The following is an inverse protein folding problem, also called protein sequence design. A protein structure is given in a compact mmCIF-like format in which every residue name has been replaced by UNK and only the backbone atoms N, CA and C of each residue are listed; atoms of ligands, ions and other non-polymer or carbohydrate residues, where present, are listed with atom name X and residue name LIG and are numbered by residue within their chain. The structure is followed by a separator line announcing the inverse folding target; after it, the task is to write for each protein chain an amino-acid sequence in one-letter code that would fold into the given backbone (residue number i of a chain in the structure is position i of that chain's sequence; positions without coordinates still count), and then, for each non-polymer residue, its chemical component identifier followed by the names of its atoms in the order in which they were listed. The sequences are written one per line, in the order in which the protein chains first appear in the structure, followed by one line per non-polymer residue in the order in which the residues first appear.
data_IF_512165186008
#
_entry.id   IF_512165186008
#
_cell.length_a   1.000
_cell.length_b   1.000
_cell.length_c   1.000
_cell.angle_alpha   90.00
_cell.angle_beta   90.00
_cell.angle_gamma   90.00
#
_symmetry.space_group_name_H-M   'P 1'
#
loop_
_entity.id
_entity.type
_entity.pdbx_description
1 polymer ?
#
# COMPACT_ATOMS: atom_id res chain seq x y z
N UNK A 1 -55.00 9.66 -11.67
CA UNK A 1 -55.44 8.28 -11.52
C UNK A 1 -54.09 7.65 -11.84
N UNK A 2 -53.34 6.61 -11.13
CA UNK A 2 -52.40 5.59 -10.76
C UNK A 2 -53.25 4.46 -11.16
N UNK A 3 -52.89 3.79 -12.65
CA UNK A 3 -53.64 2.51 -12.81
C UNK A 3 -52.32 1.64 -12.80
N UNK A 4 -52.51 0.41 -11.95
CA UNK A 4 -51.64 -0.16 -11.30
C UNK A 4 -51.32 -1.42 -12.64
N UNK A 5 -51.34 -1.38 -13.39
CA UNK A 5 -50.68 -2.41 -14.77
C UNK A 5 -49.25 -1.95 -15.14
N UNK A 6 -48.59 -3.93 -14.94
CA UNK A 6 -47.23 -4.16 -14.73
C UNK A 6 -46.73 -3.47 -16.79
N UNK A 7 -45.70 -3.08 -16.44
CA UNK A 7 -45.09 -2.56 -18.07
C UNK A 7 -44.75 -3.82 -18.53
N UNK A 8 -45.37 -3.81 -19.84
CA UNK A 8 -45.22 -4.76 -20.44
C UNK A 8 -43.97 -4.83 -21.47
N UNK A 9 -43.40 -5.78 -22.15
CA UNK A 9 -41.89 -5.92 -22.12
C UNK A 9 -41.72 -4.69 -22.95
N UNK A 10 -40.39 -4.40 -22.94
CA UNK A 10 -39.71 -3.08 -23.56
C UNK A 10 -39.90 -3.76 -25.21
N UNK A 11 -39.81 -3.16 -26.32
CA UNK A 11 -39.45 -3.35 -27.51
C UNK A 11 -37.66 -3.20 -27.69
N UNK A 12 -37.56 -4.14 -27.70
CA UNK A 12 -35.89 -4.25 -28.29
C UNK A 12 -35.45 -2.80 -29.20
N UNK A 13 -34.47 -2.43 -29.29
CA UNK A 13 -34.27 -1.22 -29.76
C UNK A 13 -33.54 -1.99 -31.57
N UNK A 14 -34.13 -1.75 -32.24
CA UNK A 14 -33.72 -2.21 -33.90
C UNK A 14 -32.27 -0.79 -33.95
N UNK A 15 -31.04 -1.37 -33.78
CA UNK A 15 -30.01 -0.73 -34.02
C UNK A 15 -28.66 -1.72 -34.33
N UNK A 16 -28.08 -1.22 -36.01
CA UNK A 16 -27.03 -1.97 -36.73
C UNK A 16 -25.66 -1.92 -36.62
N UNK A 17 -25.33 -0.95 -35.25
CA UNK A 17 -24.09 -1.01 -35.52
C UNK A 17 -23.00 -2.10 -34.23
N UNK A 18 -21.88 -2.70 -35.03
CA UNK A 18 -21.10 -3.80 -33.93
C UNK A 18 -20.41 -3.03 -32.49
N UNK A 19 -20.43 -1.74 -32.84
CA UNK A 19 -19.82 -1.33 -31.70
C UNK A 19 -21.07 -1.16 -30.32
N UNK A 20 -22.30 -0.66 -31.48
CA UNK A 20 -23.76 -0.82 -30.44
C UNK A 20 -24.02 -2.01 -29.97
N UNK A 21 -23.78 -3.23 -30.14
CA UNK A 21 -23.92 -4.07 -30.03
C UNK A 21 -23.20 -4.71 -28.47
N UNK A 22 -22.14 -4.24 -28.75
CA UNK A 22 -21.15 -4.81 -27.48
C UNK A 22 -21.28 -3.78 -26.58
N UNK A 23 -21.95 -2.88 -26.79
CA UNK A 23 -22.71 -1.92 -25.72
C UNK A 23 -23.93 -2.30 -24.88
N UNK A 24 -24.55 -3.30 -25.74
CA UNK A 24 -26.22 -3.64 -25.49
C UNK A 24 -25.55 -5.14 -24.55
N UNK A 25 -24.79 -5.60 -25.05
CA UNK A 25 -24.15 -7.37 -24.57
C UNK A 25 -23.37 -6.91 -23.25
N UNK A 26 -22.56 -5.51 -23.14
CA UNK A 26 -22.18 -5.11 -21.85
C UNK A 26 -23.42 -4.31 -20.71
N UNK A 27 -24.64 -3.49 -21.32
CA UNK A 27 -25.26 -3.28 -20.49
C UNK A 27 -26.30 -4.53 -19.96
N UNK A 28 -26.55 -5.40 -21.17
CA UNK A 28 -27.39 -6.78 -20.55
C UNK A 28 -26.44 -7.58 -19.68
N UNK A 29 -25.21 -7.66 -19.53
CA UNK A 29 -24.01 -8.42 -19.05
C UNK A 29 -23.93 -7.85 -17.20
N UNK A 30 -24.34 -6.50 -17.76
CA UNK A 30 -24.50 -5.51 -15.93
C UNK A 30 -25.73 -5.65 -15.59
N UNK A 31 -26.47 -5.41 -16.39
CA UNK A 31 -28.24 -6.03 -15.49
C UNK A 31 -28.10 -7.44 -14.72
N UNK A 32 -27.47 -8.08 -15.87
CA UNK A 32 -27.61 -9.77 -15.02
C UNK A 32 -26.90 -9.88 -14.04
N UNK A 33 -25.58 -9.35 -13.79
CA UNK A 33 -24.54 -9.35 -12.47
C UNK A 33 -25.86 -8.35 -11.58
N UNK A 34 -26.22 -6.79 -11.90
CA UNK A 34 -27.02 -6.20 -10.67
C UNK A 34 -27.80 -6.96 -9.87
N UNK A 35 -28.57 -7.59 -11.26
CA UNK A 35 -30.06 -8.38 -10.66
C UNK A 35 -29.10 -9.89 -10.14
N UNK A 36 -28.01 -10.37 -10.26
CA UNK A 36 -27.51 -12.12 -9.38
C UNK A 36 -27.44 -11.32 -8.64
N UNK A 37 -26.71 -9.95 -8.22
CA UNK A 37 -26.62 -9.19 -6.79
C UNK A 37 -27.55 -9.06 -6.11
N UNK A 38 -28.99 -8.99 -6.51
CA UNK A 38 -30.10 -8.64 -5.65
C UNK A 38 -30.33 -9.85 -4.95
N UNK A 39 -30.30 -11.39 -5.86
CA UNK A 39 -30.30 -12.32 -5.15
C UNK A 39 -29.33 -13.48 -3.64
N UNK A 40 -28.24 -12.45 -3.94
CA UNK A 40 -26.94 -13.04 -3.17
C UNK A 40 -26.87 -11.62 -1.83
N UNK A 41 -27.65 -11.99 -1.05
CA UNK A 41 -27.53 -11.02 0.17
C UNK A 41 -26.20 -11.39 0.01
N UNK A 42 -25.38 -9.78 0.08
CA UNK A 42 -24.06 -9.64 0.84
C UNK A 42 -23.84 -10.44 2.11
N UNK A 43 -23.74 -11.86 2.31
CA UNK A 43 -23.36 -12.12 3.62
C UNK A 43 -21.47 -11.45 3.10
N UNK A 44 -21.70 -10.32 3.98
CA UNK A 44 -20.24 -9.86 4.48
C UNK A 44 -20.00 -10.93 5.35
N UNK A 45 -19.07 -11.58 5.26
CA UNK A 45 -18.31 -12.94 5.89
C UNK A 45 -17.50 -11.88 6.50
N UNK A 46 -18.24 -11.28 7.54
CA UNK A 46 -17.44 -11.03 8.40
C UNK A 46 -16.64 -11.64 9.21
N UNK A 47 -15.69 -12.90 8.58
CA UNK A 47 -15.27 -13.89 9.36
C UNK A 47 -14.25 -12.84 10.10
N UNK A 48 -14.48 -13.65 11.48
CA UNK A 48 -13.54 -13.35 12.86
C UNK A 48 -11.94 -13.37 11.69
N UNK A 49 -11.06 -11.85 12.31
CA UNK A 49 -10.16 -12.30 10.92
C UNK A 49 -9.04 -13.48 11.89
N UNK A 50 -8.94 -14.19 10.86
CA UNK A 50 -8.15 -15.85 11.25
C UNK A 50 -6.81 -15.28 12.09
N UNK A 51 -6.10 -14.94 13.34
CA UNK A 51 -5.35 -14.41 13.72
C UNK A 51 -4.09 -15.13 13.65
N UNK A 52 -4.45 -16.45 13.15
CA UNK A 52 -3.00 -17.53 12.85
C UNK A 52 -2.36 -17.04 11.97
N UNK A 53 -2.77 -16.57 10.57
CA UNK A 53 -2.01 -15.99 9.69
C UNK A 53 -0.95 -14.96 9.76
N UNK A 54 -2.00 -14.03 10.35
CA UNK A 54 -1.56 -12.66 11.54
C UNK A 54 -0.52 -12.71 12.07
N UNK A 55 -0.18 -13.37 12.75
CA UNK A 55 0.76 -14.03 13.58
C UNK A 55 1.25 -14.30 13.23
N UNK A 56 1.35 -15.46 12.44
CA UNK A 56 2.71 -16.54 11.46
C UNK A 56 3.29 -15.23 10.49
N UNK A 57 2.86 -13.86 10.43
CA UNK A 57 3.52 -12.78 9.01
C UNK A 57 3.61 -11.79 10.16
N UNK A 58 3.47 -11.54 11.27
CA UNK A 58 3.84 -10.77 12.54
C UNK A 58 5.20 -11.57 13.31
N UNK A 59 5.60 -12.27 13.57
CA UNK A 59 6.71 -13.34 14.29
C UNK A 59 7.50 -13.84 12.72
N UNK A 60 6.97 -13.84 11.58
CA UNK A 60 8.01 -13.94 10.38
C UNK A 60 9.00 -13.24 10.35
N UNK A 61 10.03 -12.96 9.24
CA UNK A 61 11.08 -12.55 9.51
C UNK A 61 11.10 -11.03 9.32
N UNK A 62 10.30 -11.05 8.32
CA UNK A 62 9.63 -9.43 8.04
C UNK A 62 9.25 -8.77 9.25
N UNK A 63 8.41 -9.64 10.27
CA UNK A 63 7.49 -8.86 11.39
C UNK A 63 8.56 -8.81 12.42
N UNK A 64 9.31 -9.74 12.71
CA UNK A 64 10.42 -9.34 13.76
C UNK A 64 11.72 -8.45 13.55
N UNK A 65 11.57 -8.06 12.03
CA UNK A 65 12.68 -7.35 11.82
C UNK A 65 11.91 -5.55 11.58
N UNK A 66 10.40 -5.76 11.70
CA UNK A 66 9.76 -4.77 11.73
C UNK A 66 10.02 -4.21 13.53
N UNK A 67 9.45 -5.31 13.99
CA UNK A 67 9.67 -5.40 15.48
C UNK A 67 10.58 -4.75 16.18
N UNK A 68 11.99 -5.02 15.84
CA UNK A 68 13.34 -4.57 16.31
C UNK A 68 13.60 -2.95 15.63
N UNK A 69 13.07 -2.79 14.50
CA UNK A 69 13.27 -1.37 14.26
C UNK A 69 12.10 -0.48 14.81
N UNK A 70 11.35 -1.13 15.29
CA UNK A 70 10.50 -0.03 16.35
C UNK A 70 10.86 0.03 17.84
N UNK A 71 11.59 -1.30 18.22
CA UNK A 71 12.35 -0.98 19.28
C UNK A 71 13.17 -0.28 19.45
N UNK A 72 13.96 -0.29 18.29
CA UNK A 72 15.38 0.83 17.97
C UNK A 72 15.28 1.94 18.11
N UNK A 73 14.09 2.40 17.28
CA UNK A 73 13.19 3.71 17.08
C UNK A 73 12.91 4.07 18.76
N UNK A 74 12.50 3.21 19.04
CA UNK A 74 11.32 3.42 20.60
C UNK A 74 12.78 3.67 21.94
N UNK A 75 13.35 2.70 21.56
CA UNK A 75 14.29 2.55 22.55
C UNK A 75 15.29 3.64 22.89
N UNK A 76 15.98 3.95 21.66
CA UNK A 76 16.78 5.05 21.35
C UNK A 76 16.02 6.77 21.95
N UNK A 77 15.20 6.83 21.18
CA UNK A 77 14.16 7.80 21.74
C UNK A 77 13.82 8.12 22.78
N UNK A 78 13.88 6.79 23.81
CA UNK A 78 13.34 7.11 25.23
C UNK A 78 15.08 7.50 25.56
N UNK A 79 15.99 6.19 25.63
CA UNK A 79 17.32 6.89 26.13
C UNK A 79 17.70 8.26 25.99
N UNK A 80 17.35 8.32 24.49
CA UNK A 80 17.69 10.06 24.42
C UNK A 80 17.24 10.79 25.17
N UNK A 81 15.38 10.54 25.36
CA UNK A 81 14.67 11.58 26.29
C UNK A 81 14.92 11.47 28.24
N UNK A 82 15.36 10.24 28.16
CA UNK A 82 15.66 10.35 29.37
C UNK A 82 17.12 10.67 30.01
N UNK A 83 18.26 11.05 28.88
CA UNK A 83 19.55 11.11 29.05
C UNK A 83 19.39 13.20 29.11
N UNK A 84 18.91 13.55 28.69
CA UNK A 84 18.39 14.97 28.32
C UNK A 84 17.39 15.46 29.71
N UNK A 85 17.11 14.66 30.84
CA UNK A 85 16.20 15.21 31.95
C UNK A 85 15.23 15.85 31.20
N UNK A 86 14.55 15.25 30.17
CA UNK A 86 13.72 16.11 30.42
C UNK A 86 11.88 15.80 30.87
N UNK A 87 11.21 17.02 31.48
CA UNK A 87 10.36 16.93 32.22
C UNK A 87 8.94 15.46 31.65
N UNK A 88 9.38 15.79 30.30
CA UNK A 88 8.10 15.34 29.37
C UNK A 88 9.01 14.00 28.32
N UNK A 89 9.46 13.57 28.93
CA UNK A 89 10.35 12.57 27.95
C UNK A 89 9.53 11.53 27.07
N UNK A 90 7.82 10.95 27.78
CA UNK A 90 7.05 10.52 26.70
C UNK A 90 6.45 10.44 25.73
N UNK A 91 7.02 12.02 25.33
CA UNK A 91 6.85 12.79 23.93
C UNK A 91 7.51 12.03 22.92
N UNK A 92 9.05 12.22 23.13
CA UNK A 92 9.76 11.99 22.24
C UNK A 92 9.58 9.96 21.76
N UNK A 93 9.52 9.28 22.49
CA UNK A 93 9.36 7.70 21.91
C UNK A 93 7.83 7.28 20.99
N UNK A 94 6.51 8.25 21.76
CA UNK A 94 5.50 8.44 20.97
C UNK A 94 5.60 8.98 19.59
N UNK A 95 6.16 10.09 19.34
CA UNK A 95 6.46 10.72 17.91
C UNK A 95 7.32 9.28 17.42
N UNK A 96 8.35 8.99 17.63
CA UNK A 96 9.18 8.12 16.87
C UNK A 96 8.53 7.13 16.69
N UNK A 97 7.95 6.38 17.61
CA UNK A 97 6.79 5.07 16.96
C UNK A 97 5.37 5.43 16.11
N UNK A 98 4.55 6.49 16.01
CA UNK A 98 3.90 7.16 15.11
C UNK A 98 4.83 7.03 13.87
N UNK A 99 5.95 7.81 13.65
CA UNK A 99 6.45 7.92 12.25
C UNK A 99 7.11 6.55 12.14
N UNK A 100 7.51 5.49 13.20
CA UNK A 100 7.71 4.50 12.34
C UNK A 100 6.13 3.17 11.77
N UNK A 101 5.05 3.22 11.90
CA UNK A 101 3.93 2.84 11.69
C UNK A 101 3.66 2.69 10.25
N UNK A 102 3.54 1.61 9.76
CA UNK A 102 3.94 1.39 7.88
C UNK A 102 2.56 1.63 7.01
N UNK A 103 1.61 2.56 8.02
CA UNK A 103 0.57 2.33 7.34
C UNK A 103 0.34 3.71 6.52
N UNK A 104 1.57 4.70 5.73
CA UNK A 104 1.14 5.77 5.93
C UNK A 104 2.55 6.30 4.55
N UNK A 105 2.78 5.35 3.50
CA UNK A 105 3.30 5.25 2.74
C UNK A 105 4.84 5.53 2.88
N UNK A 106 6.16 5.90 1.95
CA UNK A 106 7.34 6.22 1.74
C UNK A 106 7.74 6.42 3.52
N UNK A 107 8.62 5.80 4.22
CA UNK A 107 8.99 6.21 5.84
C UNK A 107 9.54 7.82 5.35
N UNK A 108 11.04 8.15 4.47
CA UNK A 108 11.31 8.94 3.92
C UNK A 108 10.30 10.07 3.82
N UNK A 109 9.51 10.15 2.96
CA UNK A 109 8.67 10.94 2.72
C UNK A 109 7.48 11.39 3.57
N UNK A 110 7.26 11.01 4.85
CA UNK A 110 6.73 10.97 6.14
C UNK A 110 7.73 11.68 7.01
N UNK A 111 8.70 10.98 7.40
CA UNK A 111 9.35 12.35 8.00
C UNK A 111 10.12 13.16 7.86
N UNK A 112 10.34 13.65 6.38
CA UNK A 112 9.92 15.15 5.95
C UNK A 112 8.85 15.78 5.67
N UNK A 113 8.42 14.92 5.43
CA UNK A 113 6.86 16.14 5.70
C UNK A 113 6.78 16.26 7.15
N UNK A 114 6.47 15.69 8.17
CA UNK A 114 6.73 15.85 9.50
C UNK A 114 7.78 16.67 9.77
N UNK A 115 8.86 16.87 9.63
CA UNK A 115 10.02 17.77 9.93
C UNK A 115 9.74 19.14 9.76
N UNK A 116 9.12 19.27 7.98
CA UNK A 116 8.42 20.35 7.18
C UNK A 116 6.98 21.10 7.98
N UNK A 117 6.66 20.08 7.90
CA UNK A 117 4.95 20.30 9.02
C UNK A 117 5.27 21.19 10.25
N UNK A 118 6.37 20.41 11.13
CA UNK A 118 6.94 20.90 12.50
C UNK A 118 7.15 22.49 12.51
N UNK A 119 8.33 22.62 11.13
CA UNK A 119 8.78 23.58 11.25
C UNK A 119 8.62 24.82 10.68
N UNK A 120 7.38 24.30 9.76
CA UNK A 120 6.09 25.41 9.15
C UNK A 120 5.07 25.71 10.06
N UNK A 121 4.60 24.92 11.08
CA UNK A 121 3.49 25.07 12.09
C UNK A 121 4.30 25.98 13.44
N UNK A 122 5.82 25.61 13.82
CA UNK A 122 6.42 26.62 14.91
C UNK A 122 6.57 27.68 14.29
N UNK A 123 7.10 27.75 13.25
CA UNK A 123 7.13 29.38 12.41
C UNK A 123 5.74 30.27 12.67
N UNK A 124 4.84 29.75 12.13
CA UNK A 124 3.73 29.94 11.94
C UNK A 124 3.01 30.68 13.56
N UNK A 125 3.83 29.61 14.76
CA UNK A 125 2.72 29.95 15.83
C UNK A 125 3.60 31.24 16.21
N UNK A 126 4.82 31.12 16.18
CA UNK A 126 5.96 31.94 16.88
C UNK A 126 5.96 33.11 15.88
N UNK A 127 5.31 33.50 14.56
CA UNK A 127 4.86 34.80 14.14
C UNK A 127 3.60 35.47 14.28
N UNK A 128 2.61 34.50 14.92
CA UNK A 128 1.28 34.67 15.24
C UNK A 128 1.29 35.35 17.00
N UNK A 129 2.14 35.07 17.58
CA UNK A 129 2.66 35.13 18.75
C UNK A 129 3.49 36.28 19.10
N UNK A 130 4.47 36.67 17.99
CA UNK A 130 5.32 37.75 18.08
C UNK A 130 4.82 38.95 17.86
N UNK A 131 3.22 38.81 17.37
CA UNK A 131 1.98 40.10 16.77
C UNK A 131 1.14 40.15 17.63
N UNK A 132 0.63 39.44 18.70
CA UNK A 132 -0.44 39.47 19.89
C UNK A 132 -0.01 38.88 20.76
N UNK A 133 -0.05 39.84 22.08
CA UNK A 133 0.24 39.49 23.22
C UNK A 133 -1.11 39.02 24.08
N UNK A 134 -0.89 38.31 25.08
CA UNK A 134 -2.21 37.57 25.83
C UNK A 134 -2.63 36.14 25.50
N UNK A 135 -3.70 35.76 26.05
CA UNK A 135 -3.90 34.46 25.77
C UNK A 135 -5.26 34.03 24.50
N UNK A 136 -5.70 35.22 24.29
CA UNK A 136 -6.51 35.31 23.46
C UNK A 136 -6.58 34.69 22.13
N UNK A 137 -5.01 35.08 21.78
CA UNK A 137 -4.53 34.60 20.28
C UNK A 137 -4.37 33.06 20.65
N UNK A 138 -4.27 32.96 21.58
CA UNK A 138 -3.96 31.14 21.72
C UNK A 138 -5.18 30.47 21.82
N UNK A 139 -6.51 31.23 21.94
CA UNK A 139 -7.65 30.33 22.12
C UNK A 139 -8.17 30.58 20.72
N UNK A 140 -7.73 31.77 19.93
CA UNK A 140 -7.84 31.88 18.75
C UNK A 140 -7.83 30.70 17.62
N UNK A 141 -6.17 30.23 17.65
CA UNK A 141 -5.25 29.53 17.06
C UNK A 141 -5.92 27.68 17.23
N UNK A 142 -6.34 27.91 18.87
CA UNK A 142 -7.27 26.55 18.68
C UNK A 142 -8.45 26.21 17.99
N UNK A 143 -9.28 27.34 17.80
CA UNK A 143 -10.64 26.87 17.31
C UNK A 143 -10.20 27.08 15.52
N UNK A 144 -9.09 27.81 15.16
CA UNK A 144 -8.77 28.09 13.74
C UNK A 144 -8.29 26.50 12.97
N UNK A 145 -7.49 26.19 14.21
CA UNK A 145 -6.15 24.52 13.89
C UNK A 145 -7.44 23.63 13.55
N UNK A 146 -8.69 23.62 14.74
CA UNK A 146 -10.05 22.53 14.76
C UNK A 146 -10.78 22.88 13.68
N UNK A 147 -10.80 23.92 13.20
CA UNK A 147 -11.80 24.29 12.11
C UNK A 147 -10.93 23.82 10.87
N UNK A 148 -9.56 23.59 10.77
CA UNK A 148 -8.48 23.17 9.57
C UNK A 148 -8.43 22.03 9.47
N UNK A 149 -8.56 21.03 10.83
CA UNK A 149 -8.37 19.54 10.39
C UNK A 149 -8.58 18.85 9.67
N UNK A 150 -9.87 18.89 8.74
CA UNK A 150 -10.81 18.15 8.37
C UNK A 150 -10.24 18.57 6.53
N UNK A 151 -9.85 19.91 6.47
CA UNK A 151 -9.52 20.42 5.10
C UNK A 151 -7.27 19.71 5.48
N UNK A 152 -7.15 19.73 6.36
CA UNK A 152 -5.88 19.17 6.03
C UNK A 152 -5.30 17.92 6.30
N UNK A 153 -6.07 16.81 6.26
CA UNK A 153 -6.23 15.94 5.96
C UNK A 153 -5.79 15.20 5.11
N UNK A 154 -5.94 16.08 3.93
CA UNK A 154 -5.45 16.00 2.73
C UNK A 154 -4.51 15.94 2.25
N UNK A 155 -3.71 16.49 2.79
CA UNK A 155 -2.26 16.97 2.78
C UNK A 155 -1.32 16.27 4.16
N UNK A 156 -0.32 15.81 4.60
CA UNK A 156 0.20 15.61 5.08
C UNK A 156 0.56 16.23 6.07
N UNK A 157 1.53 17.07 5.09
CA UNK A 157 2.10 17.86 5.56
C UNK A 157 1.66 19.23 6.64
N UNK A 158 0.45 19.57 5.55
CA UNK A 158 -0.58 20.57 6.08
C UNK A 158 -1.29 20.03 7.62
N UNK A 159 -1.55 18.84 7.26
CA UNK A 159 -2.18 18.49 8.92
C UNK A 159 -1.17 18.33 9.89
N UNK A 160 0.23 17.81 9.77
CA UNK A 160 1.08 17.86 10.76
C UNK A 160 1.57 19.59 11.40
N UNK A 161 1.32 20.85 10.22
CA UNK A 161 1.64 22.21 10.61
C UNK A 161 0.33 22.71 11.29
N UNK A 162 -0.78 21.63 11.23
CA UNK A 162 -2.24 22.53 11.79
C UNK A 162 -2.28 21.86 12.94
N UNK A 163 -1.55 20.91 13.10
CA UNK A 163 -1.83 20.31 14.74
C UNK A 163 -0.51 20.31 15.38
N UNK A 164 0.69 21.19 14.49
CA UNK A 164 1.52 21.50 15.99
C UNK A 164 1.40 22.99 16.20
N UNK A 165 0.61 23.56 15.38
CA UNK A 165 0.13 24.75 16.07
C UNK A 165 -0.86 24.55 16.97
N UNK A 166 -1.75 23.89 17.11
CA UNK A 166 -2.92 23.15 17.63
C UNK A 166 -2.39 23.01 19.07
N UNK A 167 -1.22 21.89 19.05
CA UNK A 167 -0.59 21.36 20.33
C UNK A 167 0.47 22.32 20.97
N UNK A 168 1.24 23.50 20.44
CA UNK A 168 1.66 24.86 20.46
C UNK A 168 0.77 25.18 21.36
N UNK A 169 -0.07 26.06 20.69
CA UNK A 169 -1.55 26.60 21.45
C UNK A 169 -1.60 26.14 23.00
N UNK A 170 -2.49 25.02 22.84
CA UNK A 170 -2.57 23.79 24.25
C UNK A 170 -1.45 24.37 25.13
N UNK A 171 -0.06 24.21 24.66
CA UNK A 171 0.95 24.29 25.91
C UNK A 171 1.15 25.43 26.48
N UNK A 172 0.91 26.69 25.59
CA UNK A 172 1.12 28.18 25.89
C UNK A 172 -0.24 28.26 27.40
N UNK A 173 -1.70 27.54 26.55
CA UNK A 173 -2.56 27.64 27.31
C UNK A 173 -2.55 26.81 28.77
N UNK A 174 -2.20 26.01 28.76
CA UNK A 174 -1.76 25.01 30.11
C UNK A 174 -0.71 25.64 30.61
N UNK A 175 -0.27 26.75 30.35
CA UNK A 175 1.38 27.97 31.19
C UNK A 175 2.54 26.99 31.44
N UNK A 176 3.02 26.50 30.20
CA UNK A 176 4.32 26.03 30.05
C UNK A 176 4.86 26.21 28.95
N UNK A 177 5.20 27.70 28.15
CA UNK A 177 5.29 28.37 26.76
C UNK A 177 7.14 27.91 27.01
N UNK A 178 7.88 27.61 27.82
CA UNK A 178 9.25 27.04 27.52
C UNK A 178 9.04 25.90 26.65
N UNK A 179 8.25 24.49 27.70
CA UNK A 179 8.07 22.89 26.61
C UNK A 179 7.27 23.21 25.49
N UNK A 180 6.91 24.90 25.05
CA UNK A 180 6.60 24.75 23.21
C UNK A 180 7.99 24.68 22.89
N UNK A 181 8.59 25.44 22.84
CA UNK A 181 9.99 25.02 22.09
C UNK A 181 10.42 23.47 22.37
N UNK A 182 11.12 23.15 23.82
CA UNK A 182 11.46 22.01 23.69
C UNK A 182 10.37 20.72 23.47
N UNK A 183 9.15 21.36 22.92
CA UNK A 183 8.23 20.03 21.75
C UNK A 183 9.49 19.95 20.50
N UNK A 184 9.14 21.60 20.00
CA UNK A 184 9.92 21.38 18.21
C UNK A 184 10.82 21.01 18.46
N UNK A 185 11.57 20.54 19.22
CA UNK A 185 13.27 20.08 19.46
C UNK A 185 12.79 18.47 19.19
N UNK A 186 12.10 17.90 20.00
CA UNK A 186 12.08 16.76 20.38
C UNK A 186 11.41 15.66 19.15
N UNK A 187 10.56 17.00 18.18
CA UNK A 187 9.86 16.44 17.76
C UNK A 187 10.85 15.91 16.45
N UNK A 188 11.80 16.57 15.79
CA UNK A 188 12.65 17.01 15.14
C UNK A 188 13.81 16.32 14.92
N UNK A 189 14.11 15.73 16.89
CA UNK A 189 15.18 15.12 17.51
C UNK A 189 14.65 13.66 16.77
N UNK A 190 13.40 13.67 17.53
CA UNK A 190 13.05 11.86 16.93
C UNK A 190 12.54 11.47 15.50
N UNK A 191 12.55 12.46 14.49
CA UNK A 191 12.68 12.38 13.04
C UNK A 191 13.71 12.16 12.76
N UNK A 192 14.78 13.07 13.34
CA UNK A 192 16.22 12.84 13.00
C UNK A 192 16.65 11.12 13.71
N UNK A 193 16.30 10.27 14.44
CA UNK A 193 16.81 9.41 14.72
C UNK A 193 15.77 8.02 13.79
N UNK A 194 14.72 8.47 13.76
CA UNK A 194 13.67 7.87 12.89
C UNK A 194 14.15 7.59 11.36
N UNK A 195 14.77 8.44 10.69
CA UNK A 195 15.40 8.72 9.84
C UNK A 195 17.40 7.70 9.63
N UNK A 196 17.83 8.18 10.81
CA UNK A 196 19.10 7.09 11.08
C UNK A 196 18.78 5.88 11.15
N UNK A 197 18.14 5.39 12.10
CA UNK A 197 17.20 4.29 12.22
C UNK A 197 16.22 3.53 11.43
N UNK A 198 16.19 4.38 10.54
CA UNK A 198 15.50 4.13 8.69
C UNK A 198 16.48 3.98 7.99
N UNK A 199 17.64 4.08 8.16
CA UNK A 199 18.77 4.09 7.15
C UNK A 199 19.87 3.14 7.25
N UNK A 200 19.51 2.91 8.68
CA UNK A 200 20.37 1.52 8.98
C UNK A 200 20.41 0.02 8.04
N UNK A 201 21.01 -0.24 7.26
CA UNK A 201 20.89 -1.39 6.14
C UNK A 201 20.74 -2.48 7.18
N UNK A 202 19.16 -2.77 7.98
CA UNK A 202 19.22 -4.56 9.01
C UNK A 202 19.18 -5.57 8.06
N UNK A 203 20.26 -6.02 7.80
CA UNK A 203 20.79 -7.22 7.34
C UNK A 203 19.74 -8.36 6.98
N UNK A 204 18.61 -8.26 5.59
CA UNK A 204 16.90 -8.85 5.47
C UNK A 204 16.10 -7.49 4.98
N UNK A 205 15.54 -6.46 5.14
CA UNK A 205 14.97 -5.75 4.65
C UNK A 205 13.76 -5.94 3.13
N UNK A 206 15.30 -5.51 2.44
CA UNK A 206 14.55 -5.26 1.32
C UNK A 206 14.42 -6.77 0.45
N UNK A 207 15.70 -7.61 0.23
CA UNK A 207 15.66 -8.90 -0.71
C UNK A 207 14.11 -9.55 -0.10
N UNK A 208 13.87 -9.64 1.12
CA UNK A 208 13.12 -10.87 1.22
C UNK A 208 11.45 -10.19 1.16
N UNK A 209 11.45 -8.68 1.01
CA UNK A 209 10.30 -7.96 0.16
C UNK A 209 9.76 -8.76 -1.14
N UNK A 210 11.13 -8.17 -2.31
CA UNK A 210 11.05 -8.47 -2.89
C UNK A 210 10.59 -9.98 -3.27
N UNK A 211 11.60 -10.72 -2.85
CA UNK A 211 11.01 -12.18 -2.98
C UNK A 211 9.62 -12.64 -2.49
N UNK A 212 8.99 -11.96 -1.37
CA UNK A 212 7.57 -12.46 -0.84
C UNK A 212 6.85 -11.97 -2.37
N UNK A 213 6.97 -10.57 -2.33
CA UNK A 213 6.07 -10.23 -4.15
C UNK A 213 5.96 -10.76 -5.13
N UNK A 214 7.24 -11.38 -5.38
CA UNK A 214 7.62 -12.39 -6.73
C UNK A 214 6.64 -13.52 -5.99
N UNK A 215 7.31 -14.30 -5.16
CA UNK A 215 6.71 -15.40 -4.75
C UNK A 215 4.86 -15.17 -4.92
N UNK A 216 4.20 -14.47 -4.44
CA UNK A 216 2.91 -14.30 -4.39
C UNK A 216 2.79 -13.77 -5.68
N UNK A 217 3.71 -13.10 -6.56
CA UNK A 217 2.98 -12.95 -8.13
C UNK A 217 3.28 -14.42 -8.82
N UNK A 218 4.30 -14.96 -8.64
CA UNK A 218 4.16 -16.40 -9.25
C UNK A 218 3.20 -17.27 -8.59
N UNK A 219 2.69 -17.29 -7.49
CA UNK A 219 1.88 -18.05 -6.91
C UNK A 219 0.31 -18.05 -7.47
N UNK A 220 0.43 -16.35 -8.08
CA UNK A 220 -1.15 -15.98 -8.73
C UNK A 220 -0.72 -16.61 -9.93
N UNK A 221 0.04 -16.42 -10.87
CA UNK A 221 0.10 -16.62 -12.29
C UNK A 221 -0.15 -18.14 -12.47
N UNK A 222 0.85 -19.28 -11.28
CA UNK A 222 0.56 -20.01 -11.33
C UNK A 222 -1.34 -20.89 -11.14
N UNK A 223 -1.93 -20.05 -10.33
CA UNK A 223 -2.93 -19.98 -10.16
C UNK A 223 -4.25 -19.96 -11.37
N UNK A 224 -3.66 -19.36 -11.70
CA UNK A 224 -4.56 -18.42 -13.63
C UNK A 224 -3.91 -19.34 -14.35
N UNK A 225 -2.75 -19.65 -14.43
CA UNK A 225 -2.58 -21.08 -15.76
C UNK A 225 -3.25 -21.89 -15.32
N UNK A 226 -3.26 -22.84 -14.51
CA UNK A 226 -3.76 -23.84 -13.67
C UNK A 226 -5.83 -23.52 -13.95
N UNK A 227 -6.42 -22.63 -13.92
CA UNK A 227 -7.62 -22.23 -14.00
C UNK A 227 -8.04 -22.64 -15.50
N UNK A 228 -6.98 -21.73 -16.29
CA UNK A 228 -7.44 -21.55 -17.56
C UNK A 228 -7.09 -23.00 -18.34
N UNK A 229 -6.29 -23.87 -17.80
CA UNK A 229 -6.08 -25.68 -18.71
C UNK A 229 -7.26 -26.02 -17.64
N UNK A 230 -7.81 -26.33 -16.74
CA UNK A 230 -8.32 -27.12 -16.05
C UNK A 230 -9.91 -26.59 -16.70
N UNK A 231 -10.40 -25.42 -16.93
CA UNK A 231 -11.83 -24.63 -16.58
C UNK A 231 -12.36 -23.94 -17.70
N UNK A 232 -11.60 -24.18 -19.19
CA UNK A 232 -12.06 -23.41 -19.71
C UNK A 232 -13.01 -22.45 -20.08
N UNK A 233 -14.10 -23.08 -19.48
CA UNK A 233 -15.25 -22.36 -19.99
C UNK A 233 -16.00 -21.53 -18.89
N UNK A 234 -15.49 -21.62 -17.95
CA UNK A 234 -15.42 -20.42 -16.90
C UNK A 234 -14.94 -19.22 -16.72
N UNK A 235 -15.64 -18.15 -17.75
CA UNK A 235 -15.35 -16.99 -18.00
C UNK A 235 -15.12 -16.24 -16.50
N UNK A 236 -15.83 -15.71 -15.82
CA UNK A 236 -16.19 -15.48 -14.37
C UNK A 236 -15.11 -15.52 -13.73
N UNK A 237 -14.28 -17.08 -13.18
CA UNK A 237 -13.60 -17.00 -12.04
C UNK A 237 -11.98 -16.93 -12.69
N UNK A 238 -11.77 -16.91 -14.06
CA UNK A 238 -10.87 -16.48 -15.42
C UNK A 238 -10.48 -15.22 -15.10
N UNK A 239 -11.64 -14.65 -15.29
CA UNK A 239 -11.44 -12.86 -14.74
C UNK A 239 -11.11 -12.05 -13.80
N UNK A 240 -11.31 -13.06 -12.46
CA UNK A 240 -10.69 -12.68 -11.47
C UNK A 240 -9.59 -12.91 -11.47
N UNK A 241 -8.72 -14.57 -11.57
CA UNK A 241 -7.55 -14.54 -11.63
C UNK A 241 -6.54 -13.91 -12.23
N UNK A 242 -7.40 -13.65 -13.80
CA UNK A 242 -6.52 -12.64 -14.28
C UNK A 242 -6.48 -11.58 -14.02
N UNK A 243 -7.30 -10.57 -12.96
CA UNK A 243 -6.89 -9.31 -12.69
C UNK A 243 -5.82 -9.68 -11.43
N UNK A 244 -6.17 -10.82 -10.68
CA UNK A 244 -5.18 -11.11 -9.26
C UNK A 244 -3.85 -11.38 -9.85
N UNK A 245 -2.98 -12.16 -11.38
CA UNK A 245 -2.18 -12.29 -11.83
C UNK A 245 -1.72 -10.84 -11.92
N UNK A 246 -2.55 -10.32 -12.66
CA UNK A 246 -1.45 -8.40 -13.27
C UNK A 246 -1.43 -7.83 -12.05
N UNK A 247 -2.32 -7.77 -11.14
CA UNK A 247 -2.12 -6.97 -10.08
C UNK A 247 -0.82 -7.38 -8.86
N UNK A 248 -0.33 -8.49 -9.07
CA UNK A 248 0.65 -9.11 -7.92
C UNK A 248 1.52 -8.82 -8.98
N UNK A 249 1.68 -9.36 -10.08
CA UNK A 249 2.96 -9.05 -10.83
C UNK A 249 3.11 -7.90 -10.90
N UNK A 250 1.87 -6.42 -11.38
CA UNK A 250 2.59 -5.14 -10.84
C UNK A 250 3.03 -4.71 -9.64
N UNK A 251 2.18 -4.77 -8.17
CA UNK A 251 2.98 -4.93 -7.22
C UNK A 251 4.60 -5.62 -7.17
N UNK A 252 4.51 -6.80 -7.82
CA UNK A 252 5.87 -6.77 -7.53
C UNK A 252 7.17 -6.01 -7.93
N UNK A 253 6.35 -5.59 -9.80
CA UNK A 253 7.57 -4.46 -10.34
C UNK A 253 7.65 -3.38 -9.22
N UNK A 254 6.20 -2.47 -8.94
CA UNK A 254 6.42 -1.38 -7.77
C UNK A 254 7.21 -1.96 -7.05
N UNK A 255 7.98 -2.67 -6.23
CA UNK A 255 8.36 -2.74 -4.86
C UNK A 255 9.85 -2.84 -6.01
N UNK A 256 9.89 -3.88 -6.89
CA UNK A 256 11.46 -4.03 -7.48
C UNK A 256 12.02 -2.35 -8.10
N UNK A 257 11.46 -1.34 -8.51
CA UNK A 257 11.42 -0.24 -9.30
C UNK A 257 11.98 0.62 -7.74
N UNK A 258 11.38 0.54 -6.67
CA UNK A 258 11.35 1.29 -5.72
C UNK A 258 12.95 0.68 -4.79
N UNK A 259 13.40 -0.56 -4.84
CA UNK A 259 14.07 -1.31 -4.24
C UNK A 259 15.35 -0.65 -5.27
N UNK A 260 15.33 -0.52 -6.84
CA UNK A 260 16.57 0.06 -7.09
C UNK A 260 16.66 1.62 -7.33
N UNK A 261 15.94 2.45 -7.78
CA UNK A 261 15.42 3.47 -6.85
C UNK A 261 16.19 4.23 -5.91
N UNK A 262 16.00 3.36 -4.48
CA UNK A 262 16.48 3.60 -2.99
C UNK A 262 17.73 3.27 -2.87
N UNK A 263 18.63 2.55 -4.20
CA UNK A 263 20.19 2.13 -3.57
C UNK A 263 21.02 1.52 -4.83
N UNK A 264 21.28 2.45 -6.09
CA UNK A 264 22.29 2.38 -6.92
C UNK A 264 23.17 0.91 -6.70
N UNK A 265 24.28 0.63 -5.67
CA UNK A 265 24.92 -0.28 -5.57
C UNK A 265 24.06 -1.79 -5.14
N UNK A 266 23.23 -1.48 -5.41
CA UNK A 266 22.44 -3.34 -5.00
C UNK A 266 22.09 -3.58 -6.25
N UNK A 267 21.85 -2.71 -7.25
CA UNK A 267 21.08 -2.96 -9.04
C UNK A 267 21.48 -4.12 -9.44
N UNK A 268 22.52 -4.78 -9.17
CA UNK A 268 23.09 -5.97 -9.51
C UNK A 268 21.87 -6.89 -8.72
N UNK A 269 21.67 -7.36 -7.31
CA UNK A 269 20.52 -7.90 -6.72
C UNK A 269 19.29 -8.06 -6.94
N UNK A 270 18.63 -6.93 -8.05
CA UNK A 270 17.42 -6.18 -8.00
C UNK A 270 17.36 -7.13 -9.47
N UNK A 271 18.72 -7.29 -10.50
CA UNK A 271 18.62 -8.23 -11.83
C UNK A 271 17.69 -10.09 -12.38
N UNK A 272 18.43 -10.07 -10.96
CA UNK A 272 17.95 -11.62 -10.85
C UNK A 272 16.26 -11.29 -10.49
N UNK A 273 16.03 -10.63 -10.07
CA UNK A 273 14.15 -10.27 -10.05
C UNK A 273 13.65 -9.63 -10.92
N UNK A 274 14.35 -8.85 -11.44
CA UNK A 274 13.79 -8.73 -12.70
C UNK A 274 13.72 -9.31 -13.98
N UNK A 275 14.36 -10.60 -14.03
CA UNK A 275 14.22 -11.60 -14.84
C UNK A 275 13.31 -11.99 -14.77
N UNK A 276 12.96 -12.58 -13.32
CA UNK A 276 11.88 -12.98 -12.70
C UNK A 276 10.52 -12.64 -13.01
N UNK A 277 10.28 -11.44 -13.14
CA UNK A 277 9.03 -10.25 -13.21
C UNK A 277 9.07 -10.36 -14.85
N UNK A 278 9.77 -10.65 -15.69
CA UNK A 278 9.76 -10.60 -16.90
C UNK A 278 9.34 -12.00 -17.58
N UNK A 279 10.08 -12.89 -17.03
CA UNK A 279 9.37 -14.06 -17.49
C UNK A 279 7.95 -14.19 -16.88
N UNK A 280 7.74 -13.84 -15.51
CA UNK A 280 6.44 -13.59 -15.08
C UNK A 280 5.57 -12.98 -15.94
N UNK A 281 5.79 -11.66 -16.06
CA UNK A 281 4.88 -11.11 -17.53
C UNK A 281 4.61 -12.07 -18.59
N UNK A 282 5.78 -12.47 -19.12
CA UNK A 282 5.59 -13.42 -20.77
C UNK A 282 4.30 -14.32 -20.43
N UNK A 283 4.04 -15.41 -19.30
CA UNK A 283 3.95 -16.19 -18.67
C UNK A 283 2.17 -15.88 -18.87
N UNK A 284 2.30 -14.79 -17.78
CA UNK A 284 0.69 -14.42 -18.05
C UNK A 284 -0.09 -13.88 -19.42
N UNK A 285 0.73 -13.06 -20.40
CA UNK A 285 0.49 -12.71 -21.25
C UNK A 285 0.07 -14.07 -22.33
N UNK A 286 1.16 -14.60 -22.32
CA UNK A 286 0.79 -16.01 -23.30
C UNK A 286 -0.27 -17.09 -22.64
N UNK A 287 -0.54 -17.09 -21.32
CA UNK A 287 -1.99 -17.68 -20.68
C UNK A 287 -3.07 -16.95 -21.12
N UNK A 288 -2.91 -15.29 -21.32
CA UNK A 288 -3.97 -15.16 -21.48
C UNK A 288 -4.54 -15.69 -23.05
N UNK A 289 -3.57 -14.54 -24.38
CA UNK A 289 -3.39 -15.12 -25.36
C UNK A 289 -4.07 -16.73 -25.42
N UNK A 290 -3.73 -17.72 -24.85
CA UNK A 290 -4.46 -19.07 -24.78
C UNK A 290 -5.78 -19.01 -24.42
N UNK A 291 -6.07 -18.51 -23.62
CA UNK A 291 -7.02 -18.47 -22.37
C UNK A 291 -8.21 -17.59 -23.63
N UNK A 292 -7.99 -16.76 -24.84
CA UNK A 292 -8.94 -16.16 -25.74
C UNK A 292 -9.51 -17.27 -26.63
N UNK A 293 -7.97 -17.53 -27.42
CA UNK A 293 -8.14 -18.49 -27.92
C UNK A 293 -8.87 -19.97 -28.08
N UNK A 294 -8.82 -20.48 -26.72
CA UNK A 294 -9.59 -21.66 -26.13
C UNK A 294 -11.41 -21.18 -26.11
N UNK A 295 -11.44 -19.95 -25.86
CA UNK A 295 -12.94 -19.54 -25.71
C UNK A 295 -13.32 -19.15 -26.79
N UNK A 296 -12.78 -18.78 -27.64
CA UNK A 296 -12.95 -19.05 -28.99
C UNK A 296 -12.94 -19.66 -29.95
N UNK A 297 -12.89 -21.27 -29.32
CA UNK A 297 -12.65 -22.38 -30.74
C UNK A 297 -13.25 -23.63 -29.90
N UNK A 298 -13.72 -22.96 -28.45
CA UNK A 298 -14.10 -24.71 -27.79
C UNK A 298 -13.78 -25.76 -28.38
N UNK A 299 -12.23 -26.39 -28.56
CA UNK A 299 -11.66 -26.73 -29.09
C UNK A 299 -10.27 -26.74 -28.50
N UNK A 300 -9.19 -28.15 -28.22
CA UNK A 300 -8.37 -28.80 -27.56
C UNK A 300 -7.18 -27.62 -27.60
N UNK A 301 -5.86 -27.45 -27.08
CA UNK A 301 -4.96 -26.56 -27.07
C UNK A 301 -4.29 -26.17 -28.20
N UNK A 302 -3.60 -25.21 -28.68
CA UNK A 302 -2.71 -25.93 -29.52
C UNK A 302 -1.62 -26.44 -29.41
N UNK A 303 -1.40 -27.19 -29.80
CA UNK A 303 0.52 -27.49 -29.60
C UNK A 303 1.18 -26.71 -29.52
N UNK A 304 1.72 -25.51 -30.56
CA UNK A 304 2.48 -24.74 -30.51
C UNK A 304 2.67 -23.65 -29.03
N UNK A 305 1.00 -23.77 -28.28
CA UNK A 305 0.78 -23.26 -26.91
C UNK A 305 1.20 -23.91 -26.04
N UNK A 306 0.95 -24.76 -26.20
CA UNK A 306 1.69 -26.00 -24.76
C UNK A 306 3.26 -25.62 -24.65
N UNK A 307 3.55 -25.78 -25.58
CA UNK A 307 5.47 -25.51 -25.93
C UNK A 307 5.58 -24.35 -25.68
N UNK A 308 5.02 -23.59 -25.54
CA UNK A 308 5.29 -22.03 -25.58
C UNK A 308 5.09 -21.90 -23.72
N UNK A 309 4.10 -22.20 -23.47
CA UNK A 309 3.80 -22.24 -22.09
C UNK A 309 4.51 -23.06 -21.09
N UNK A 310 5.19 -24.24 -21.78
CA UNK A 310 6.19 -25.33 -21.04
C UNK A 310 7.69 -24.51 -20.97
N UNK A 311 8.09 -23.78 -21.78
CA UNK A 311 9.23 -23.33 -22.02
C UNK A 311 9.22 -21.75 -21.18
N UNK A 312 8.30 -21.32 -20.93
CA UNK A 312 8.64 -19.75 -20.48
C UNK A 312 7.99 -20.31 -18.79
N UNK A 313 7.36 -21.86 -18.59
CA UNK A 313 7.65 -22.40 -16.90
C UNK A 313 8.92 -23.04 -16.49
N UNK A 314 9.64 -23.57 -17.70
CA UNK A 314 10.99 -23.69 -17.35
C UNK A 314 11.94 -22.72 -17.33
N UNK A 315 11.40 -21.94 -18.11
CA UNK A 315 12.32 -20.36 -17.72
C UNK A 315 11.75 -19.43 -16.42
N UNK A 316 11.01 -19.45 -16.48
CA UNK A 316 10.64 -18.87 -14.88
C UNK A 316 11.52 -19.67 -13.59
N UNK A 317 11.19 -21.17 -14.22
CA UNK A 317 11.64 -22.32 -12.64
C UNK A 317 13.44 -21.68 -12.48
N UNK A 318 13.73 -21.72 -13.52
CA UNK A 318 15.27 -21.14 -14.28
C UNK A 318 16.03 -20.16 -13.28
N UNK A 319 15.05 -18.99 -13.71
CA UNK A 319 15.60 -17.50 -13.18
C UNK A 319 14.97 -17.62 -11.74
N UNK A 320 14.07 -17.85 -11.27
CA UNK A 320 13.65 -17.96 -9.69
C UNK A 320 14.86 -19.07 -9.08
N UNK A 321 15.20 -19.85 -8.87
CA UNK A 321 16.40 -20.93 -8.82
C UNK A 321 18.22 -20.07 -8.93
N UNK A 322 18.00 -19.41 -9.96
CA UNK A 322 19.21 -18.41 -10.34
C UNK A 322 19.17 -17.12 -9.11
N UNK A 323 18.21 -16.26 -8.55
CA UNK A 323 17.80 -15.35 -7.75
C UNK A 323 17.82 -16.16 -6.49
N UNK A 324 17.16 -17.29 -6.47
CA UNK A 324 17.68 -17.89 -4.88
C UNK A 324 19.29 -18.22 -4.69
N UNK A 325 20.04 -18.44 -5.66
CA UNK A 325 21.41 -18.70 -5.70
C UNK A 325 21.99 -17.16 -5.62
N UNK A 326 21.49 -16.48 -5.98
CA UNK A 326 22.02 -15.55 -5.88
C UNK A 326 21.98 -14.34 -4.37
N UNK A 327 21.24 -15.12 -3.37
CA UNK A 327 20.97 -14.67 -2.14
C UNK A 327 21.95 -15.89 -1.37
N UNK A 328 22.74 -15.64 -1.17
CA UNK A 328 23.80 -16.50 0.10
C UNK A 328 23.62 -15.44 1.44
N UNK A 329 23.78 -16.37 2.85
CA UNK A 329 23.06 -16.94 3.21
C UNK A 329 22.09 -16.58 4.36
N UNK A 330 21.09 -17.03 5.12
CA UNK A 330 20.58 -16.74 6.38
C UNK A 330 21.39 -16.10 7.52
#
# INVERSE_FOLDING_TARGET
MRTGSACGPLPAPVRSGAGLRALDDALLAAAEAFDRRAGQSLRTVRGRPDLVPLLRRAFGPAGREYGFRVALCCGISAAVALGLDHEHWYWMPATAVFLVKPDLGPLVSRVLSRAAGTVGGAAVFAGFFALVSGPLPAVAAVAVCGALIPVATRHFAAQTAVVTVLVLSLVVLAGEPQAAWGRVVESLTACAIVLLVGHLPLPGQRGHRVRDAVDTAVAAAHRYLRHVLAHPQDGAARGVLRRDAYRSLAAARAVLDLSAAELPPVAGRTAGFEEVAGALERLVDTTTACAVQLHDRSAALPVPHAERIAEQLAALDAAHRASARSGVPV
#
